data_IF_988320743235
#
_entry.id   IF_988320743235
#
_cell.length_a   1.000
_cell.length_b   1.000
_cell.length_c   1.000
_cell.angle_alpha   90.00
_cell.angle_beta   90.00
_cell.angle_gamma   90.00
#
_symmetry.space_group_name_H-M   'P 1'
#
loop_
_entity.id
_entity.type
_entity.pdbx_description
1 polymer ?
#
# COMPACT_ATOMS: atom_id res chain seq x y z
N UNK A 1 11.41 2.21 21.58
CA UNK A 1 11.89 3.03 20.75
C UNK A 1 13.26 2.95 20.41
N UNK A 2 13.90 2.73 21.54
CA UNK A 2 15.31 2.46 21.38
C UNK A 2 16.14 1.87 19.84
N UNK A 3 16.23 0.49 20.25
CA UNK A 3 15.95 -0.48 19.19
C UNK A 3 15.66 0.13 17.37
N UNK A 4 14.61 0.85 17.23
CA UNK A 4 13.67 0.92 15.72
C UNK A 4 14.44 2.14 15.59
N UNK A 5 15.38 2.88 16.73
CA UNK A 5 15.73 4.46 16.66
C UNK A 5 17.09 4.06 15.88
N UNK A 6 18.20 3.26 15.85
CA UNK A 6 19.03 2.94 15.71
C UNK A 6 19.24 2.11 14.45
N UNK A 7 18.02 1.20 14.05
CA UNK A 7 17.72 0.59 12.66
C UNK A 7 17.46 1.65 11.83
N UNK A 8 16.67 3.03 12.32
CA UNK A 8 16.01 3.56 11.53
C UNK A 8 17.18 4.51 11.04
N UNK A 9 18.46 5.11 12.21
CA UNK A 9 19.69 5.44 11.74
C UNK A 9 20.86 5.03 10.49
N UNK A 10 20.76 3.42 11.06
CA UNK A 10 21.54 2.35 10.27
C UNK A 10 21.13 2.58 8.69
N UNK A 11 19.77 2.37 8.48
CA UNK A 11 19.03 2.69 6.82
C UNK A 11 19.13 4.10 6.64
N UNK A 12 19.22 5.55 7.29
CA UNK A 12 19.08 6.74 6.96
C UNK A 12 20.87 6.61 5.94
N UNK A 13 21.88 5.97 7.06
CA UNK A 13 23.13 6.33 6.81
C UNK A 13 23.55 5.11 5.76
N UNK A 14 22.86 4.40 5.53
CA UNK A 14 23.34 3.53 4.45
C UNK A 14 22.28 4.03 3.12
N UNK A 15 21.77 5.10 3.22
CA UNK A 15 21.00 5.51 1.75
C UNK A 15 21.82 6.62 2.28
N UNK A 16 22.50 7.50 2.39
CA UNK A 16 22.99 8.70 2.40
C UNK A 16 24.13 8.15 1.86
N UNK A 17 24.99 7.41 2.20
CA UNK A 17 26.51 6.90 1.61
C UNK A 17 26.51 5.75 0.64
N UNK A 18 25.40 5.37 0.49
CA UNK A 18 25.36 3.81 -0.63
C UNK A 18 24.19 3.38 -0.86
N UNK A 19 23.27 4.77 -2.07
CA UNK A 19 21.78 4.66 -2.01
C UNK A 19 21.41 3.30 -3.37
N UNK A 20 22.04 3.04 -4.51
CA UNK A 20 22.04 2.28 -5.00
C UNK A 20 22.24 0.80 -4.40
N UNK A 21 23.34 1.03 -3.88
CA UNK A 21 23.62 -0.78 -2.89
C UNK A 21 21.98 -1.17 -2.24
N UNK A 22 21.88 -0.05 -1.86
CA UNK A 22 20.63 -0.31 -0.35
C UNK A 22 19.51 -0.68 -1.14
N UNK A 23 18.78 0.25 -2.63
CA UNK A 23 17.84 0.14 -3.34
C UNK A 23 18.37 -1.22 -3.29
N UNK A 24 19.08 -1.94 -4.62
CA UNK A 24 19.14 -3.40 -4.83
C UNK A 24 18.79 -4.17 -4.32
N UNK A 25 19.74 -4.16 -2.47
CA UNK A 25 19.24 -4.88 -2.04
C UNK A 25 17.88 -5.30 -0.80
N UNK A 26 16.99 -3.77 -0.67
CA UNK A 26 16.13 -3.91 -1.28
C UNK A 26 15.02 -4.68 -2.27
N UNK A 27 15.32 -4.20 -3.28
CA UNK A 27 14.73 -4.81 -4.55
C UNK A 27 14.83 -6.37 -4.28
N UNK A 28 15.96 -7.20 -4.18
CA UNK A 28 16.07 -8.34 -3.82
C UNK A 28 15.41 -8.53 -2.77
N UNK A 29 15.20 -8.51 -1.83
CA UNK A 29 14.36 -8.81 -0.55
C UNK A 29 12.85 -8.92 -0.94
N UNK A 30 12.51 -7.73 -1.69
CA UNK A 30 11.19 -7.50 -2.03
C UNK A 30 10.84 -8.79 -3.09
N UNK A 31 12.00 -8.98 -3.92
CA UNK A 31 11.56 -10.41 -5.21
C UNK A 31 11.44 -11.41 -4.08
N UNK A 32 12.43 -11.79 -3.14
CA UNK A 32 12.02 -12.95 -2.23
C UNK A 32 10.82 -13.26 -1.95
N UNK A 33 10.43 -11.83 -1.05
CA UNK A 33 9.13 -11.69 -0.24
C UNK A 33 8.19 -12.16 -0.94
N UNK A 34 8.05 -11.46 -2.77
CA UNK A 34 7.02 -11.64 -3.75
C UNK A 34 7.19 -13.65 -4.08
N UNK A 35 8.10 -14.07 -3.81
CA UNK A 35 7.99 -15.33 -4.31
C UNK A 35 7.57 -16.34 -3.12
N UNK A 36 7.95 -16.41 -1.83
CA UNK A 36 7.65 -16.50 -0.78
C UNK A 36 5.61 -16.73 -0.67
N UNK A 37 5.45 -15.46 -0.90
CA UNK A 37 3.68 -15.17 -0.79
C UNK A 37 2.99 -16.10 -2.11
N UNK A 38 3.84 -15.91 -3.28
CA UNK A 38 3.44 -16.84 -4.33
C UNK A 38 3.48 -18.03 -4.40
N UNK A 39 4.22 -18.78 -3.42
CA UNK A 39 4.40 -20.32 -2.94
C UNK A 39 3.08 -20.36 -1.93
N UNK A 40 3.27 -19.68 -1.03
CA UNK A 40 1.68 -19.58 -0.02
C UNK A 40 0.79 -19.72 -0.87
N UNK A 41 0.64 -18.87 -1.77
CA UNK A 41 -0.84 -18.53 -2.65
C UNK A 41 -0.78 -20.11 -3.65
N UNK A 42 0.00 -20.53 -4.29
CA UNK A 42 0.46 -22.11 -4.78
C UNK A 42 -0.62 -22.81 -3.64
N UNK A 43 0.43 -23.35 -2.71
CA UNK A 43 0.09 -24.04 -1.63
C UNK A 43 -1.16 -24.10 -1.11
N UNK A 44 -1.65 -22.73 -1.23
CA UNK A 44 -3.41 -22.89 -0.72
C UNK A 44 -4.48 -23.06 -1.52
N UNK A 45 -4.03 -22.80 -2.85
CA UNK A 45 -4.24 -23.16 -4.20
C UNK A 45 -4.69 -24.79 -4.32
N UNK A 46 -3.95 -25.80 -3.93
CA UNK A 46 -3.12 -26.81 -4.15
C UNK A 46 -4.35 -27.32 -3.32
N UNK A 47 -4.42 -27.03 -1.88
CA UNK A 47 -5.22 -27.19 -0.81
C UNK A 47 -6.68 -27.12 -1.34
N UNK A 48 -7.02 -26.20 -1.34
CA UNK A 48 -8.56 -26.14 -2.27
C UNK A 48 -8.65 -26.65 -3.53
N UNK A 49 -7.99 -27.04 -4.30
CA UNK A 49 -8.40 -28.05 -5.35
C UNK A 49 -8.06 -29.56 -5.29
N UNK A 50 -7.22 -30.17 -4.43
CA UNK A 50 -7.00 -31.56 -3.59
C UNK A 50 -7.18 -32.21 -2.94
N UNK A 51 -7.77 -30.99 -1.80
CA UNK A 51 -7.85 -31.78 -0.20
C UNK A 51 -6.53 -31.89 0.36
N UNK A 52 -4.98 -31.83 -0.51
CA UNK A 52 -4.38 -32.63 0.29
C UNK A 52 -3.66 -31.23 1.26
N UNK A 53 -3.12 -31.52 2.54
CA UNK A 53 -2.60 -30.45 3.44
C UNK A 53 -1.12 -30.69 3.25
N UNK A 54 -0.40 -29.89 2.22
CA UNK A 54 0.73 -29.64 2.27
C UNK A 54 1.64 -28.76 3.60
N UNK A 55 0.48 -27.94 3.81
CA UNK A 55 1.20 -27.38 5.09
C UNK A 55 0.27 -27.58 6.23
N UNK A 56 0.32 -28.04 7.24
CA UNK A 56 -0.69 -27.97 8.13
C UNK A 56 -1.52 -26.84 9.03
N UNK A 57 -2.20 -26.32 9.11
CA UNK A 57 -2.97 -25.15 9.29
C UNK A 57 -2.34 -23.67 8.93
N UNK A 58 -2.85 -24.24 7.00
CA UNK A 58 -3.20 -23.45 6.18
C UNK A 58 -4.27 -23.14 6.29
N UNK A 59 -4.49 -21.24 6.25
CA UNK A 59 -6.03 -21.01 6.28
C UNK A 59 -6.71 -21.04 4.92
N UNK A 60 -7.98 -21.41 4.73
CA UNK A 60 -8.46 -21.92 3.75
C UNK A 60 -9.23 -20.04 2.55
N UNK A 61 -8.53 -20.32 1.59
CA UNK A 61 -8.82 -19.32 1.03
C UNK A 61 -10.30 -18.84 0.69
N UNK A 62 -11.23 -19.46 0.70
CA UNK A 62 -12.47 -19.91 0.67
C UNK A 62 -13.13 -19.99 1.99
N UNK A 63 -14.61 -19.79 2.16
CA UNK A 63 -15.25 -19.79 3.23
C UNK A 63 -15.52 -21.61 3.50
N UNK A 64 -15.06 -21.75 4.64
CA UNK A 64 -14.87 -23.37 5.10
C UNK A 64 -15.80 -23.56 5.89
N UNK A 65 -16.96 -24.76 6.08
CA UNK A 65 -17.60 -25.20 6.58
C UNK A 65 -17.58 -25.09 8.03
N UNK A 66 -18.15 -24.16 8.08
CA UNK A 66 -18.41 -23.15 9.93
C UNK A 66 -18.05 -21.26 10.33
N UNK A 67 -17.85 -20.88 9.40
CA UNK A 67 -17.34 -19.66 8.76
C UNK A 67 -18.94 -18.96 8.41
N UNK A 68 -18.97 -18.25 9.68
CA UNK A 68 -20.47 -17.23 9.51
C UNK A 68 -20.46 -16.12 8.36
N UNK A 69 -21.13 -15.58 7.06
CA UNK A 69 -21.14 -14.29 6.59
C UNK A 69 -21.28 -13.35 7.13
N UNK A 70 -19.91 -12.49 6.54
CA UNK A 70 -19.84 -11.42 7.93
C UNK A 70 -19.37 -11.35 8.80
N UNK A 71 -18.96 -12.28 9.49
CA UNK A 71 -17.96 -12.30 10.70
C UNK A 71 -16.63 -12.70 10.65
N UNK A 72 -16.24 -13.45 9.34
CA UNK A 72 -14.69 -13.95 9.06
C UNK A 72 -14.50 -13.24 7.84
N UNK A 73 -14.09 -12.68 7.30
CA UNK A 73 -13.77 -12.31 5.67
C UNK A 73 -12.26 -13.20 5.89
N UNK A 74 -12.39 -13.79 4.55
CA UNK A 74 -11.05 -14.61 4.52
C UNK A 74 -10.89 -13.86 2.98
N UNK A 75 -9.54 -14.66 2.24
CA UNK A 75 -8.43 -13.59 1.68
C UNK A 75 -9.10 -13.78 0.54
N UNK A 76 -9.72 -14.20 -0.38
CA UNK A 76 -11.30 -13.81 -1.29
C UNK A 76 -12.11 -12.74 -1.27
N UNK A 77 -12.75 -12.67 0.09
CA UNK A 77 -13.58 -11.23 -0.02
C UNK A 77 -12.59 -10.22 0.63
N UNK A 78 -12.02 -10.52 0.96
CA UNK A 78 -10.93 -9.48 1.25
C UNK A 78 -10.23 -8.41 0.05
N UNK A 79 -9.81 -9.11 -0.88
CA UNK A 79 -9.79 -8.94 -1.81
C UNK A 79 -11.08 -8.56 -2.62
N UNK A 80 -11.96 -9.06 -2.96
CA UNK A 80 -12.82 -8.75 -3.47
C UNK A 80 -13.35 -6.89 -2.90
N UNK A 81 -13.39 -6.99 -1.82
CA UNK A 81 -13.93 -5.73 -0.82
C UNK A 81 -12.92 -4.70 -1.20
N UNK A 82 -11.90 -5.06 -1.58
CA UNK A 82 -10.85 -3.56 -1.75
C UNK A 82 -10.87 -4.10 -3.20
N UNK A 83 -11.11 -4.64 -4.53
CA UNK A 83 -11.18 -4.36 -5.87
C UNK A 83 -12.83 -3.60 -5.80
N UNK A 84 -13.27 -3.70 -5.26
CA UNK A 84 -15.22 -3.08 -5.43
C UNK A 84 -14.76 -1.12 -5.10
N UNK A 85 -13.77 -1.43 -3.80
CA UNK A 85 -13.24 0.44 -3.37
C UNK A 85 -12.82 0.67 -4.55
N UNK A 86 -11.41 0.09 -5.16
CA UNK A 86 -10.68 0.55 -5.98
C UNK A 86 -11.22 0.74 -7.70
N UNK A 87 -12.42 0.11 -7.87
CA UNK A 87 -13.35 0.40 -8.67
C UNK A 87 -13.70 1.75 -8.58
N UNK A 88 -14.53 2.28 -7.43
CA UNK A 88 -14.67 3.79 -7.23
C UNK A 88 -13.56 4.46 -7.14
N UNK A 89 -13.18 3.99 -6.53
CA UNK A 89 -11.39 4.98 -6.50
C UNK A 89 -10.44 5.60 -7.86
N UNK A 90 -10.56 4.69 -8.83
CA UNK A 90 -9.48 5.54 -10.34
C UNK A 90 -11.03 6.28 -10.98
N UNK A 91 -12.12 5.82 -11.01
CA UNK A 91 -12.97 7.04 -11.94
C UNK A 91 -13.09 7.98 -11.27
N UNK A 92 -13.16 8.32 -9.43
CA UNK A 92 -13.03 9.47 -8.53
C UNK A 92 -12.14 9.95 -9.18
N UNK A 93 -10.68 9.46 -8.73
CA UNK A 93 -9.25 10.14 -9.19
C UNK A 93 -9.25 10.54 -10.17
N UNK A 94 -9.74 9.98 -11.60
CA UNK A 94 -9.80 11.02 -12.86
C UNK A 94 -10.99 11.87 -13.33
N UNK A 95 -12.19 11.69 -12.25
CA UNK A 95 -12.79 12.83 -12.52
C UNK A 95 -12.81 14.41 -11.55
N UNK A 96 -11.94 13.74 -10.58
CA UNK A 96 -11.02 15.22 -9.51
C UNK A 96 -10.03 15.59 -10.67
N UNK A 97 -9.32 14.99 -11.26
CA UNK A 97 -7.93 15.47 -12.22
C UNK A 97 -8.77 16.39 -13.28
N UNK A 98 -10.05 15.78 -14.03
CA UNK A 98 -10.54 16.62 -15.13
C UNK A 98 -11.32 17.74 -14.27
N UNK A 99 -11.76 18.20 -13.03
CA UNK A 99 -12.92 19.14 -12.61
C UNK A 99 -11.85 20.11 -11.79
N UNK A 100 -10.96 19.30 -11.38
CA UNK A 100 -9.89 20.27 -10.35
C UNK A 100 -8.55 20.78 -11.16
N UNK A 101 -8.87 20.38 -12.95
CA UNK A 101 -7.53 20.79 -13.20
C UNK A 101 -7.20 21.80 -13.26
N UNK A 102 -7.57 23.05 -13.65
CA UNK A 102 -7.03 25.04 -12.95
C UNK A 102 -6.58 24.26 -11.48
N UNK A 103 -7.25 24.20 -10.34
CA UNK A 103 -6.14 24.70 -9.12
C UNK A 103 -5.52 23.53 -9.25
N UNK A 104 -5.24 21.89 -9.32
CA UNK A 104 -3.96 20.96 -9.79
C UNK A 104 -2.66 21.74 -10.69
N UNK A 105 -3.14 22.16 -11.54
CA UNK A 105 -2.33 23.55 -12.19
C UNK A 105 -1.67 24.50 -11.77
N UNK A 106 -2.26 25.04 -10.53
CA UNK A 106 -1.85 26.03 -10.14
C UNK A 106 -0.99 25.36 -8.70
N UNK A 107 -1.21 24.15 -7.96
CA UNK A 107 -0.29 23.71 -7.11
C UNK A 107 0.80 23.07 -7.71
N UNK A 108 0.39 22.18 -9.06
CA UNK A 108 1.53 21.66 -9.68
C UNK A 108 2.90 22.88 -10.11
N UNK A 109 2.29 24.32 -10.92
CA UNK A 109 3.17 24.94 -11.04
C UNK A 109 3.91 25.62 -9.29
N UNK A 110 3.65 25.42 -8.52
CA UNK A 110 4.13 25.87 -7.26
C UNK A 110 5.01 24.71 -6.69
N UNK A 111 4.54 24.10 -6.81
CA UNK A 111 5.46 22.58 -6.70
C UNK A 111 6.66 21.93 -7.86
N UNK A 112 6.58 22.74 -8.52
CA UNK A 112 6.63 22.90 -10.02
C UNK A 112 6.79 20.59 -10.46
N UNK A 113 5.65 20.73 -10.36
CA UNK A 113 5.47 19.14 -10.48
C UNK A 113 4.44 19.20 -11.68
N UNK A 114 3.97 17.76 -12.55
CA UNK A 114 2.63 17.74 -13.63
C UNK A 114 1.45 17.35 -13.33
N UNK A 115 0.65 17.73 -13.67
CA UNK A 115 -0.95 17.33 -13.78
C UNK A 115 -1.27 15.85 -12.71
N UNK A 116 -0.54 14.99 -13.20
CA UNK A 116 -0.51 13.85 -13.35
C UNK A 116 0.59 13.60 -11.68
N UNK A 117 1.26 13.48 -11.23
CA UNK A 117 1.56 13.94 -9.81
C UNK A 117 0.62 14.65 -8.54
N UNK A 118 -0.12 16.16 -9.25
CA UNK A 118 -0.93 16.46 -8.17
C UNK A 118 -2.23 15.54 -7.90
N UNK A 119 -2.79 15.15 -8.94
CA UNK A 119 -3.89 13.60 -9.20
C UNK A 119 -3.59 12.69 -8.50
N UNK A 120 -1.83 12.08 -8.86
CA UNK A 120 -1.58 11.27 -7.42
C UNK A 120 -1.84 11.29 -5.78
N UNK A 121 -1.15 12.69 -5.83
CA UNK A 121 -1.44 13.56 -4.31
C UNK A 121 -2.55 13.44 -3.74
N UNK A 122 -3.76 13.65 -4.64
CA UNK A 122 -5.05 13.73 -4.47
C UNK A 122 -5.36 12.04 -4.12
N UNK A 123 -5.13 11.33 -5.21
CA UNK A 123 -5.66 9.66 -5.24
C UNK A 123 -4.64 9.13 -3.54
N UNK A 124 -3.63 9.45 -3.42
CA UNK A 124 -3.09 9.03 -2.08
C UNK A 124 -3.84 9.29 -1.23
N UNK A 125 -4.41 10.49 -1.13
CA UNK A 125 -5.17 10.63 -0.03
C UNK A 125 -6.30 9.36 0.42
N UNK A 126 -6.91 8.90 -0.75
CA UNK A 126 -8.11 7.86 -0.57
C UNK A 126 -7.43 6.64 -0.39
N UNK A 127 -6.58 6.18 -0.96
CA UNK A 127 -5.25 4.75 -1.10
C UNK A 127 -3.79 4.90 -1.74
N UNK A 128 -3.05 4.47 -1.25
CA UNK A 128 -1.74 4.62 -1.97
C UNK A 128 -2.03 3.74 -3.02
N UNK A 129 -2.79 2.59 -3.15
CA UNK A 129 -2.65 1.44 -4.56
C UNK A 129 -2.89 2.48 -6.07
N UNK A 130 -4.07 3.62 -6.17
CA UNK A 130 -4.22 3.88 -7.11
C UNK A 130 -3.17 5.34 -7.82
N UNK A 131 -2.72 5.56 -6.92
CA UNK A 131 -1.31 6.69 -6.58
C UNK A 131 0.26 5.71 -7.74
N UNK A 132 0.08 4.21 -6.81
CA UNK A 132 1.45 3.49 -7.65
C UNK A 132 1.10 3.30 -8.90
N UNK A 133 -0.45 2.81 -9.46
CA UNK A 133 -0.66 2.90 -11.13
C UNK A 133 -0.13 3.79 -11.89
N UNK A 134 -0.55 5.24 -11.19
CA UNK A 134 0.02 6.68 -11.96
C UNK A 134 0.83 6.67 -12.03
N UNK A 135 2.11 6.08 -11.07
CA UNK A 135 3.34 7.45 -10.97
C UNK A 135 4.05 6.52 -12.10
N UNK A 136 4.06 5.61 -12.97
CA UNK A 136 5.08 5.48 -14.01
C UNK A 136 4.88 7.00 -15.28
N UNK A 137 4.15 7.85 -15.09
CA UNK A 137 3.58 8.71 -15.75
C UNK A 137 3.68 10.51 -15.07
N UNK A 138 4.41 10.02 -14.06
CA UNK A 138 4.63 10.92 -13.21
C UNK A 138 6.53 11.53 -13.38
N UNK A 139 6.43 13.01 -13.44
CA UNK A 139 8.28 13.25 -13.42
C UNK A 139 8.53 13.29 -12.69
N UNK A 140 10.05 12.92 -12.63
CA UNK A 140 11.13 12.35 -11.11
C UNK A 140 10.90 13.49 -9.83
N UNK A 141 10.45 14.30 -10.25
CA UNK A 141 9.92 15.44 -8.75
C UNK A 141 8.77 14.88 -8.07
N UNK A 142 7.91 14.98 -9.20
CA UNK A 142 6.32 14.54 -8.65
C UNK A 142 6.55 13.58 -8.19
N UNK A 143 7.45 12.15 -8.83
CA UNK A 143 7.54 11.10 -7.97
C UNK A 143 8.03 11.07 -6.39
N UNK A 144 9.18 11.91 -6.39
CA UNK A 144 9.33 12.08 -5.01
C UNK A 144 8.78 12.76 -4.09
N UNK A 145 7.75 13.94 -4.43
CA UNK A 145 7.08 14.39 -3.49
C UNK A 145 5.78 13.42 -3.36
N UNK A 146 5.18 12.64 -4.18
CA UNK A 146 4.05 11.78 -4.11
C UNK A 146 4.42 10.82 -2.49
N UNK A 147 5.58 10.35 -3.21
CA UNK A 147 6.09 9.13 -2.25
C UNK A 147 6.25 9.83 -1.05
N UNK A 148 6.87 10.93 -0.80
CA UNK A 148 7.09 11.53 0.55
C UNK A 148 6.16 12.09 1.13
N UNK A 149 4.75 12.33 0.55
CA UNK A 149 3.62 12.78 1.21
C UNK A 149 2.46 11.90 1.26
N UNK A 150 2.85 10.43 0.81
CA UNK A 150 2.03 9.22 0.92
C UNK A 150 2.67 8.77 2.27
N UNK A 151 4.08 8.77 2.50
CA UNK A 151 4.40 8.20 3.70
C UNK A 151 4.18 8.56 4.64
N UNK A 152 4.16 10.50 4.79
CA UNK A 152 4.15 10.98 6.06
C UNK A 152 2.81 11.27 6.22
N UNK A 153 1.82 10.81 5.18
CA UNK A 153 0.00 11.37 5.71
C UNK A 153 0.04 9.46 6.26
N UNK A 154 0.19 8.63 5.74
CA UNK A 154 0.59 7.45 6.36
C UNK A 154 1.26 6.88 7.71
N UNK A 155 2.24 7.68 7.89
CA UNK A 155 2.36 7.95 9.32
C UNK A 155 1.60 8.57 10.45
N UNK A 156 0.97 9.90 9.77
CA UNK A 156 0.48 10.94 10.64
C UNK A 156 -1.22 10.55 11.14
N UNK A 157 -1.26 9.93 10.16
CA UNK A 157 -3.01 9.32 10.40
C UNK A 157 -2.82 7.72 10.89
N UNK A 158 -1.69 6.89 10.73
CA UNK A 158 -1.19 5.64 11.59
C UNK A 158 -1.41 6.25 12.99
N UNK A 159 -0.40 7.28 13.55
CA UNK A 159 0.09 7.42 14.80
C UNK A 159 -1.64 8.39 15.29
N UNK A 160 -2.42 9.00 14.96
CA UNK A 160 -3.37 9.61 15.00
C UNK A 160 -4.81 8.73 15.25
N UNK A 161 -5.02 7.31 14.14
CA UNK A 161 -5.79 6.26 14.52
C UNK A 161 -5.61 5.37 15.89
N UNK A 162 -3.90 5.18 15.95
CA UNK A 162 -3.06 4.37 16.73
C UNK A 162 -3.09 4.97 18.18
N UNK A 163 -3.37 6.08 18.18
CA UNK A 163 -3.51 7.31 19.59
C UNK A 163 -5.59 6.60 20.14
N UNK A 164 -6.24 7.16 19.05
CA UNK A 164 -7.72 6.86 19.13
C UNK A 164 -7.84 5.31 19.44
N UNK A 165 -7.42 4.18 19.03
CA UNK A 165 -7.70 2.94 19.11
C UNK A 165 -7.24 2.80 20.85
N UNK A 166 -6.08 3.51 21.22
CA UNK A 166 -5.58 3.00 22.68
C UNK A 166 -6.28 3.70 23.42
N UNK A 167 -7.06 4.99 23.44
CA UNK A 167 -8.09 5.61 24.18
C UNK A 167 -9.33 4.64 24.30
N UNK A 168 -9.91 3.86 23.10
CA UNK A 168 -11.27 2.89 23.43
C UNK A 168 -10.81 1.63 23.92
N UNK A 169 -9.55 1.29 23.97
CA UNK A 169 -9.49 0.20 24.63
C UNK A 169 -9.18 0.24 26.84
N UNK A 170 -9.42 1.21 27.17
CA UNK A 170 -9.20 1.95 28.11
C UNK A 170 -10.41 2.23 28.98
N UNK A 171 -11.49 1.77 28.21
CA UNK A 171 -13.20 1.88 28.81
C UNK A 171 -13.90 0.44 27.93
#
# INVERSE_FOLDING_TARGET
>A
MIPVLIVAVLVALGLKFIPEKMINGFQIFAKFLVALITLGLAAAVVKFLLGWELIPGLDPIFMAPGDKPGEVMRAIEVIGSISCVLLGAYPMVLLLTRWFEKPLMSVGKVLNMNNIAAAGMVATLANNIPMFGMMKQMDTRGKVINCAFAVSAAFALGDHLGLRRCQHERH
#
